data_IF_246842185560
#
_entry.id   IF_246842185560
#
_cell.length_a   1.000
_cell.length_b   1.000
_cell.length_c   1.000
_cell.angle_alpha   90.00
_cell.angle_beta   90.00
_cell.angle_gamma   90.00
#
_symmetry.space_group_name_H-M   'P 1'
#
loop_
_entity.id
_entity.type
_entity.pdbx_description
1 polymer ?
#
# COMPACT_ATOMS: atom_id res chain seq x y z
N UNK A 1 -20.24 -38.34 74.05
CA UNK A 1 -21.61 -38.64 73.31
C UNK A 1 -21.94 -38.74 71.64
N UNK A 2 -21.99 -39.89 71.19
CA UNK A 2 -22.65 -39.62 69.69
C UNK A 2 -21.45 -39.05 68.65
N UNK A 3 -20.53 -40.08 67.73
CA UNK A 3 -21.19 -40.81 66.77
C UNK A 3 -21.75 -39.41 65.39
N UNK A 4 -21.17 -40.40 64.53
CA UNK A 4 -21.44 -40.32 62.77
C UNK A 4 -20.33 -39.54 62.31
N UNK A 5 -20.23 -39.37 60.81
CA UNK A 5 -20.35 -40.54 60.19
C UNK A 5 -19.81 -40.52 58.63
N UNK A 6 -18.97 -42.04 58.31
CA UNK A 6 -18.11 -41.82 56.99
C UNK A 6 -18.99 -41.47 55.82
N UNK A 7 -18.78 -40.69 54.85
CA UNK A 7 -19.63 -40.44 53.69
C UNK A 7 -18.13 -40.00 52.64
N UNK A 8 -17.94 -41.28 51.95
CA UNK A 8 -17.49 -41.08 50.60
C UNK A 8 -17.46 -40.54 49.90
N UNK A 9 -16.84 -39.42 49.18
CA UNK A 9 -17.71 -38.56 47.96
C UNK A 9 -16.51 -38.77 46.80
N UNK A 10 -17.05 -39.21 45.82
CA UNK A 10 -15.99 -39.58 44.40
C UNK A 10 -15.12 -38.15 43.70
N UNK A 11 -14.03 -38.67 43.54
CA UNK A 11 -13.43 -37.40 43.17
C UNK A 11 -13.56 -37.92 41.80
N UNK A 12 -14.43 -36.78 40.68
CA UNK A 12 -14.12 -36.85 39.29
C UNK A 12 -13.53 -35.82 38.71
N UNK A 13 -12.50 -36.54 38.12
CA UNK A 13 -11.74 -35.44 37.34
C UNK A 13 -12.33 -35.07 36.10
N UNK A 14 -12.94 -33.55 36.26
CA UNK A 14 -12.71 -33.61 34.98
C UNK A 14 -11.79 -32.94 34.71
N UNK A 15 -10.96 -33.22 33.11
CA UNK A 15 -10.25 -32.72 32.49
C UNK A 15 -10.89 -31.92 31.78
N UNK A 16 -10.96 -30.59 32.52
CA UNK A 16 -11.11 -29.26 31.25
C UNK A 16 -9.91 -29.03 30.27
N UNK A 17 -10.04 -29.49 29.42
CA UNK A 17 -8.72 -29.42 28.17
C UNK A 17 -8.64 -27.77 27.82
N UNK A 18 -8.07 -26.90 28.08
CA UNK A 18 -8.14 -25.85 27.66
C UNK A 18 -7.84 -26.38 26.37
N UNK A 19 -8.43 -25.70 25.34
CA UNK A 19 -8.29 -25.00 23.91
C UNK A 19 -8.11 -23.91 23.88
N UNK A 20 -6.76 -23.32 24.05
CA UNK A 20 -6.52 -21.82 23.63
C UNK A 20 -6.46 -22.51 22.29
N UNK A 21 -7.82 -21.73 21.80
CA UNK A 21 -7.42 -21.53 20.41
C UNK A 21 -7.36 -20.32 19.91
N UNK A 22 -5.93 -19.78 19.50
CA UNK A 22 -4.98 -18.68 18.94
C UNK A 22 -6.18 -18.19 17.80
N UNK A 23 -6.93 -17.42 18.95
CA UNK A 23 -8.04 -16.09 17.64
C UNK A 23 -6.38 -15.62 17.26
N UNK A 24 -5.91 -15.61 15.84
CA UNK A 24 -5.00 -14.82 15.07
C UNK A 24 -5.89 -13.52 15.13
N UNK A 25 -5.59 -12.38 16.19
CA UNK A 25 -6.22 -11.02 15.91
C UNK A 25 -5.52 -10.64 14.71
N UNK A 26 -6.70 -10.78 13.80
CA UNK A 26 -6.97 -9.42 12.87
C UNK A 26 -7.21 -8.05 13.31
N UNK A 27 -5.84 -7.83 13.49
CA UNK A 27 -5.85 -6.05 13.94
C UNK A 27 -6.33 -5.71 12.41
N UNK A 28 -7.65 -5.08 12.64
CA UNK A 28 -7.67 -3.85 11.81
C UNK A 28 -6.75 -2.85 11.59
N UNK A 29 -6.54 -2.41 10.30
CA UNK A 29 -5.33 -1.74 10.41
C UNK A 29 -5.93 -0.17 10.72
N UNK A 30 -5.65 0.41 12.00
CA UNK A 30 -6.71 1.61 12.63
C UNK A 30 -5.98 2.48 12.07
N UNK A 31 -4.98 2.70 11.33
CA UNK A 31 -4.10 3.76 11.03
C UNK A 31 -3.53 3.68 9.34
N UNK A 32 -4.05 5.00 8.66
CA UNK A 32 -2.91 4.72 7.12
C UNK A 32 -1.44 4.08 7.54
N UNK A 33 -1.01 3.45 6.70
CA UNK A 33 0.39 2.40 6.11
C UNK A 33 0.72 3.62 5.61
N UNK A 34 0.27 4.39 4.61
CA UNK A 34 0.89 5.35 3.77
C UNK A 34 1.14 6.37 3.97
N UNK A 35 0.04 7.16 4.28
CA UNK A 35 -0.56 8.63 4.39
C UNK A 35 -1.31 9.10 5.49
N UNK A 36 -1.05 10.00 6.22
CA UNK A 36 -1.79 10.33 7.11
C UNK A 36 -3.55 11.14 7.40
N UNK A 37 -3.36 11.21 6.03
CA UNK A 37 -4.32 11.90 5.44
C UNK A 37 -5.43 10.58 4.65
N UNK A 38 -4.81 9.45 4.94
CA UNK A 38 -5.41 8.80 3.70
C UNK A 38 -6.74 8.08 4.45
N UNK A 39 -7.42 7.26 3.69
CA UNK A 39 -8.88 6.72 4.51
C UNK A 39 -8.30 5.23 4.02
N UNK A 40 -8.35 4.47 5.16
CA UNK A 40 -7.63 3.03 4.88
C UNK A 40 -9.58 2.30 4.20
N UNK A 41 -9.24 1.05 3.25
CA UNK A 41 -10.17 0.68 2.74
C UNK A 41 -10.21 -0.67 3.12
N UNK A 42 -11.85 -0.42 4.00
CA UNK A 42 -12.21 -2.18 4.98
C UNK A 42 -11.99 -3.14 3.61
N UNK A 43 -10.91 -4.02 3.29
CA UNK A 43 -11.32 -4.89 2.65
C UNK A 43 -12.20 -6.56 3.33
N UNK A 44 -12.18 -6.41 4.91
CA UNK A 44 -12.65 -7.78 5.74
C UNK A 44 -13.93 -8.14 5.02
N UNK A 45 -15.19 -7.33 4.59
CA UNK A 45 -15.89 -7.46 4.00
C UNK A 45 -17.17 -8.22 5.00
N UNK A 46 -17.19 -7.74 6.49
CA UNK A 46 -17.44 -8.34 7.87
C UNK A 46 -18.50 -7.06 7.80
N UNK A 47 -18.50 -6.01 7.26
CA UNK A 47 -19.74 -4.76 7.77
C UNK A 47 -19.85 -3.79 6.54
N UNK A 48 -21.42 -3.19 6.48
CA UNK A 48 -21.70 -1.80 5.29
C UNK A 48 -20.26 -1.09 5.27
N UNK A 49 -19.45 -1.20 3.86
CA UNK A 49 -18.60 -0.93 3.47
C UNK A 49 -18.68 1.06 3.74
N UNK A 50 -17.40 1.39 4.71
CA UNK A 50 -17.45 3.17 4.97
C UNK A 50 -17.16 3.47 3.52
N UNK A 51 -17.80 4.93 3.34
CA UNK A 51 -17.91 5.44 2.21
C UNK A 51 -16.99 6.56 2.69
N UNK A 52 -15.94 6.88 1.47
CA UNK A 52 -15.13 7.39 1.71
C UNK A 52 -15.19 9.06 0.78
N UNK A 53 -15.98 9.86 1.03
CA UNK A 53 -16.16 10.82 0.90
C UNK A 53 -15.14 11.89 0.41
N UNK A 54 -15.23 12.60 -1.05
CA UNK A 54 -14.52 13.45 -1.31
C UNK A 54 -14.46 14.68 -1.07
N UNK A 55 -13.43 15.28 -0.90
CA UNK A 55 -13.17 16.83 -0.66
C UNK A 55 -14.71 17.64 -0.37
N UNK A 56 -15.17 18.01 -1.80
CA UNK A 56 -16.51 18.79 -2.55
C UNK A 56 -17.62 17.87 -1.61
N UNK A 57 -17.80 16.93 -0.84
CA UNK A 57 -18.77 15.98 -1.04
C UNK A 57 -19.96 15.63 -1.81
N UNK A 58 -19.53 15.76 -3.60
CA UNK A 58 -20.65 15.21 -4.30
C UNK A 58 -19.75 14.06 -4.86
N UNK A 59 -18.82 13.41 -4.76
CA UNK A 59 -18.18 12.43 -5.05
C UNK A 59 -17.83 11.55 -3.36
N UNK A 60 -18.32 9.73 -3.96
CA UNK A 60 -17.86 9.28 -2.78
C UNK A 60 -16.94 7.81 -3.12
N UNK A 61 -16.02 7.13 -2.60
CA UNK A 61 -16.23 5.83 -2.57
C UNK A 61 -16.27 5.26 -2.31
N UNK A 62 -16.89 3.58 -2.31
CA UNK A 62 -17.31 2.45 -1.66
C UNK A 62 -16.62 1.67 -1.91
N UNK A 63 -15.84 0.78 -1.61
CA UNK A 63 -15.90 -0.61 -1.20
C UNK A 63 -16.80 -2.05 -1.76
N UNK A 64 -16.52 -2.28 -3.10
CA UNK A 64 -17.27 -3.26 -3.66
C UNK A 64 -17.07 -5.18 -2.96
N UNK A 65 -17.84 -5.86 -2.22
CA UNK A 65 -17.34 -6.79 -2.04
C UNK A 65 -18.00 -7.91 -2.78
N UNK A 66 -17.11 -8.69 -3.91
CA UNK A 66 -17.41 -9.62 -4.69
C UNK A 66 -17.88 -10.62 -4.30
N UNK A 67 -18.69 -11.35 -3.88
CA UNK A 67 -18.48 -12.96 -4.00
C UNK A 67 -19.45 -14.05 -4.87
N UNK A 68 -19.33 -13.35 -5.84
CA UNK A 68 -19.75 -14.29 -7.14
C UNK A 68 -18.67 -14.83 -8.28
N UNK A 69 -17.12 -14.06 -8.23
CA UNK A 69 -16.22 -14.41 -9.42
C UNK A 69 -14.96 -14.67 -8.84
N UNK A 70 -14.57 -15.73 -8.65
CA UNK A 70 -13.27 -16.13 -7.93
C UNK A 70 -11.80 -15.01 -8.74
N UNK A 71 -10.73 -14.98 -7.62
CA UNK A 71 -9.47 -14.39 -8.23
C UNK A 71 -9.32 -12.52 -8.04
N UNK A 72 -9.88 -11.75 -8.02
CA UNK A 72 -9.51 -10.90 -7.44
C UNK A 72 -10.92 -9.72 -6.43
N UNK A 73 -11.12 -10.07 -5.19
CA UNK A 73 -12.10 -9.62 -4.51
C UNK A 73 -12.86 -8.23 -4.23
N UNK A 74 -12.01 -7.40 -5.09
CA UNK A 74 -12.45 -6.16 -4.47
C UNK A 74 -12.61 -5.12 -5.69
N UNK A 75 -13.70 -4.75 -5.78
CA UNK A 75 -14.05 -3.24 -6.73
C UNK A 75 -14.26 -2.39 -5.92
N UNK A 76 -14.07 -0.67 -6.33
CA UNK A 76 -14.78 0.39 -5.61
C UNK A 76 -15.69 0.93 -6.71
N UNK A 77 -16.80 1.39 -5.88
CA UNK A 77 -17.71 2.02 -6.38
C UNK A 77 -17.26 3.55 -6.41
N UNK A 78 -17.11 3.95 -7.04
CA UNK A 78 -16.96 5.82 -7.12
C UNK A 78 -18.77 6.14 -7.66
N UNK A 79 -19.22 7.12 -6.46
CA UNK A 79 -20.61 7.36 -7.03
C UNK A 79 -20.21 8.92 -7.36
N UNK A 80 -21.08 10.19 -8.14
CA UNK A 80 -20.70 11.06 -8.61
C UNK A 80 -22.44 11.77 -8.61
N UNK A 81 -22.83 11.98 -7.42
CA UNK A 81 -24.43 12.00 -7.24
C UNK A 81 -25.36 11.17 -8.07
N UNK A 82 -25.90 11.12 -9.01
CA UNK A 82 -26.81 9.83 -9.65
C UNK A 82 -25.87 9.02 -10.38
N UNK A 83 -24.48 8.79 -10.94
CA UNK A 83 -23.98 8.19 -11.64
C UNK A 83 -23.42 7.17 -10.82
N UNK A 84 -22.53 6.12 -10.86
CA UNK A 84 -21.83 5.32 -10.21
C UNK A 84 -21.08 4.91 -11.19
N UNK A 85 -19.78 4.35 -10.67
CA UNK A 85 -18.88 3.58 -11.71
C UNK A 85 -18.14 2.65 -10.88
N UNK A 86 -17.78 1.80 -11.32
CA UNK A 86 -17.13 0.42 -11.06
C UNK A 86 -15.79 0.17 -11.45
N UNK A 87 -14.56 0.10 -10.43
CA UNK A 87 -12.98 -0.12 -11.26
C UNK A 87 -13.11 -1.10 -10.32
N UNK A 88 -12.42 -2.02 -10.89
CA UNK A 88 -11.08 -3.01 -10.10
C UNK A 88 -10.19 -2.63 -9.45
N UNK A 89 -9.91 -2.94 -7.90
CA UNK A 89 -8.92 -2.50 -7.68
C UNK A 89 -7.56 -3.39 -7.93
N UNK A 90 -6.34 -2.93 -7.76
CA UNK A 90 -5.32 -4.41 -7.54
C UNK A 90 -5.37 -4.73 -6.14
N UNK A 91 -4.73 -6.33 -5.93
CA UNK A 91 -4.73 -6.98 -5.04
C UNK A 91 -3.39 -5.88 -4.03
N UNK A 92 -4.06 -6.44 -2.94
CA UNK A 92 -3.20 -5.39 -2.04
C UNK A 92 -3.38 -3.79 -1.75
N UNK A 93 -4.41 -3.60 -2.53
CA UNK A 93 -5.00 -2.07 -2.01
C UNK A 93 -5.65 -2.19 -0.50
N UNK A 94 -4.92 -0.99 0.38
CA UNK A 94 -5.35 -1.30 1.42
C UNK A 94 -5.47 0.64 2.04
N UNK A 95 -5.20 1.46 1.01
CA UNK A 95 -5.88 3.13 0.92
C UNK A 95 -6.42 4.03 0.09
N UNK A 96 -6.56 5.14 0.15
CA UNK A 96 -7.16 6.02 -0.57
C UNK A 96 -7.59 7.00 -0.10
N UNK A 97 -6.49 8.21 -1.01
CA UNK A 97 -6.41 9.49 -0.87
C UNK A 97 -7.00 10.02 -1.70
N UNK A 98 -8.20 11.35 -1.63
CA UNK A 98 -9.05 11.85 -2.44
C UNK A 98 -8.15 13.42 -3.05
N UNK A 99 -7.54 13.50 -4.17
CA UNK A 99 -7.19 14.94 -4.58
C UNK A 99 -8.16 15.93 -4.01
N UNK A 100 -6.89 17.19 -3.71
CA UNK A 100 -7.69 18.25 -2.86
C UNK A 100 -9.49 18.98 -3.74
N UNK A 101 -8.88 18.96 -5.60
CA UNK A 101 -9.99 19.75 -6.08
C UNK A 101 -11.08 18.29 -6.40
N UNK A 102 -11.38 17.27 -5.80
CA UNK A 102 -12.11 15.80 -5.69
C UNK A 102 -12.24 15.39 -7.55
N UNK A 103 -11.23 15.99 -7.96
CA UNK A 103 -11.32 15.45 -9.61
C UNK A 103 -10.55 14.07 -9.69
N UNK A 104 -9.62 13.82 -8.68
CA UNK A 104 -8.93 12.66 -8.82
C UNK A 104 -8.66 11.78 -7.46
N UNK A 105 -7.93 10.95 -7.25
CA UNK A 105 -8.08 10.15 -5.98
C UNK A 105 -6.59 9.08 -6.35
N UNK A 106 -5.59 8.80 -5.40
CA UNK A 106 -4.90 7.70 -5.41
C UNK A 106 -5.23 6.43 -4.38
N UNK A 107 -4.72 5.38 -4.83
CA UNK A 107 -4.99 3.96 -4.36
C UNK A 107 -3.64 3.50 -3.90
N UNK A 108 -3.05 3.41 -2.79
CA UNK A 108 -1.52 2.93 -2.24
C UNK A 108 -2.17 1.38 -1.53
N UNK A 109 -1.31 0.38 -2.07
CA UNK A 109 -1.13 -0.78 -1.47
C UNK A 109 0.22 -1.48 -1.80
N UNK A 110 0.03 -2.66 -1.34
CA UNK A 110 0.92 -3.95 -1.17
C UNK A 110 0.49 -4.97 -0.79
N UNK A 111 1.06 -6.15 -1.69
CA UNK A 111 0.88 -7.42 -1.57
C UNK A 111 1.42 -8.64 -0.37
N UNK A 112 2.60 -7.54 0.37
CA UNK A 112 3.16 -8.28 1.20
C UNK A 112 3.63 -7.49 2.18
N UNK A 113 4.19 -7.48 3.26
CA UNK A 113 4.36 -6.38 4.53
C UNK A 113 6.25 -5.73 3.69
N UNK A 114 6.46 -5.86 2.72
CA UNK A 114 8.36 -5.75 2.66
C UNK A 114 7.97 -5.33 1.24
N UNK A 115 7.32 -6.19 0.04
CA UNK A 115 7.33 -5.66 -1.22
C UNK A 115 5.78 -5.89 -1.78
N UNK A 116 6.37 -5.33 -3.00
CA UNK A 116 4.99 -5.61 -4.34
C UNK A 116 4.16 -3.79 -3.64
N UNK A 117 4.98 -2.91 -3.55
CA UNK A 117 3.84 -1.74 -2.56
C UNK A 117 3.91 -1.05 -4.14
N UNK A 118 3.08 -0.43 -4.18
CA UNK A 118 2.18 0.35 -5.57
C UNK A 118 1.40 1.32 -5.10
N UNK A 119 1.57 2.57 -5.97
CA UNK A 119 -0.23 3.74 -6.53
C UNK A 119 -0.70 3.63 -7.14
N UNK A 120 -1.69 3.63 -7.34
CA UNK A 120 -2.45 4.39 -9.07
C UNK A 120 -3.32 5.21 -8.81
N UNK A 121 -3.55 6.13 -9.35
CA UNK A 121 -4.22 7.19 -9.80
C UNK A 121 -5.30 7.19 -10.58
N UNK A 122 -6.81 7.39 -10.60
CA UNK A 122 -7.53 7.63 -10.89
C UNK A 122 -7.96 8.53 -10.92
N UNK A 123 -8.32 9.28 -12.21
CA UNK A 123 -8.99 10.74 -12.81
C UNK A 123 -10.52 10.26 -12.88
N UNK A 124 -10.84 11.71 -12.67
CA UNK A 124 -12.77 11.39 -12.48
C UNK A 124 -12.70 13.02 -14.11
N UNK A 125 -13.44 12.03 -15.43
CA UNK A 125 -13.74 12.95 -15.97
C UNK A 125 -15.56 12.69 -16.47
N UNK A 126 -16.26 14.22 -16.42
CA UNK A 126 -17.56 14.34 -15.98
C UNK A 126 -18.83 13.32 -16.48
N UNK A 127 -17.77 12.48 -17.31
CA UNK A 127 -19.06 11.94 -18.09
C UNK A 127 -18.08 10.46 -18.71
N UNK A 128 -17.07 10.12 -18.39
CA UNK A 128 -16.33 8.83 -18.51
C UNK A 128 -15.95 7.90 -16.91
N UNK A 129 -15.79 6.71 -17.40
CA UNK A 129 -15.36 5.49 -16.32
C UNK A 129 -13.58 6.07 -15.96
N UNK A 130 -13.23 6.49 -14.58
CA UNK A 130 -12.28 6.69 -14.18
C UNK A 130 -11.21 6.18 -15.02
N UNK A 131 -10.08 6.86 -15.21
CA UNK A 131 -8.82 6.26 -15.90
C UNK A 131 -8.07 6.07 -15.02
N UNK A 132 -7.32 5.08 -14.64
CA UNK A 132 -5.79 4.95 -14.32
C UNK A 132 -5.01 5.16 -15.30
N UNK A 133 -4.12 6.18 -14.06
CA UNK A 133 -2.76 6.21 -14.32
C UNK A 133 -1.59 5.55 -14.26
N UNK A 134 -0.68 4.93 -14.95
CA UNK A 134 0.72 4.38 -14.67
C UNK A 134 1.22 4.96 -14.37
N UNK A 135 1.32 5.83 -12.69
CA UNK A 135 2.12 6.21 -12.62
C UNK A 135 3.42 5.36 -11.77
N UNK A 136 3.10 4.32 -10.91
CA UNK A 136 3.95 3.08 -10.23
C UNK A 136 4.95 2.98 -11.65
N UNK A 137 4.60 2.64 -12.88
CA UNK A 137 5.69 2.17 -14.09
C UNK A 137 6.33 3.02 -14.31
N UNK A 138 5.82 4.09 -14.34
CA UNK A 138 7.02 5.39 -14.92
C UNK A 138 8.33 6.00 -13.70
N UNK A 139 7.77 5.53 -12.17
CA UNK A 139 8.94 6.31 -11.34
C UNK A 139 9.42 4.77 -10.97
N UNK A 140 9.11 3.66 -11.41
CA UNK A 140 9.97 2.49 -11.52
C UNK A 140 11.00 2.08 -12.56
N UNK A 141 10.58 2.59 -13.79
CA UNK A 141 11.91 2.79 -15.40
C UNK A 141 12.79 3.55 -14.76
N UNK A 142 12.88 5.16 -13.90
CA UNK A 142 13.37 5.95 -13.80
C UNK A 142 14.51 5.60 -12.73
N UNK A 143 13.69 4.83 -11.30
CA UNK A 143 14.70 4.08 -10.52
C UNK A 143 15.37 3.33 -10.77
N UNK A 144 15.34 2.62 -12.15
CA UNK A 144 16.21 1.29 -12.76
C UNK A 144 17.39 2.19 -13.37
N UNK A 145 17.30 3.48 -14.12
CA UNK A 145 18.22 3.96 -14.49
C UNK A 145 19.16 4.67 -13.19
N UNK A 146 18.55 5.12 -12.03
CA UNK A 146 19.38 5.39 -11.13
C UNK A 146 20.12 4.73 -10.13
N UNK A 147 19.42 3.23 -9.90
CA UNK A 147 19.85 2.26 -9.77
C UNK A 147 19.71 1.14 -10.51
N UNK A 148 20.70 1.06 -11.24
CA UNK A 148 20.93 0.00 -12.17
C UNK A 148 21.14 -1.33 -11.52
N UNK A 149 19.87 -2.52 -11.77
CA UNK A 149 20.34 -3.58 -10.97
C UNK A 149 21.19 -4.44 -11.08
N UNK A 150 21.89 -4.51 -12.51
CA UNK A 150 23.00 -4.94 -12.84
C UNK A 150 24.22 -4.71 -12.86
N UNK A 151 24.28 -3.29 -12.21
CA UNK A 151 25.58 -2.70 -11.53
C UNK A 151 25.72 -3.14 -10.21
N UNK A 152 24.90 -3.56 -9.28
CA UNK A 152 24.95 -3.72 -7.98
C UNK A 152 26.00 -4.86 -7.52
N UNK A 153 26.44 -4.14 -6.66
CA UNK A 153 27.81 -5.32 -6.20
C UNK A 153 26.52 -6.48 -5.62
N UNK A 154 27.71 -7.69 -5.64
CA UNK A 154 26.52 -9.01 -5.14
C UNK A 154 25.60 -9.32 -6.01
N UNK A 155 25.10 -8.45 -7.23
CA UNK A 155 23.64 -8.86 -7.72
C UNK A 155 24.36 -9.96 -8.44
N UNK A 156 23.28 -10.90 -8.36
CA UNK A 156 23.01 -12.23 -9.83
C UNK A 156 22.67 -11.89 -10.94
N UNK A 157 23.28 -12.23 -11.85
CA UNK A 157 22.76 -11.89 -13.10
C UNK A 157 21.70 -11.99 -13.74
N UNK A 158 20.74 -13.52 -13.39
CA UNK A 158 19.55 -13.70 -14.21
C UNK A 158 18.56 -12.99 -13.13
N UNK A 159 18.87 -12.86 -12.28
CA UNK A 159 18.26 -11.76 -11.05
C UNK A 159 17.62 -10.53 -11.46
N UNK A 160 18.78 -10.06 -11.62
CA UNK A 160 19.26 -8.28 -12.27
C UNK A 160 18.45 -8.09 -13.27
N UNK A 161 18.36 -8.81 -14.56
CA UNK A 161 18.02 -9.21 -15.72
C UNK A 161 16.52 -9.24 -15.51
N UNK A 162 15.83 -9.60 -14.77
CA UNK A 162 14.48 -10.16 -14.10
C UNK A 162 14.05 -8.74 -14.24
N UNK A 163 14.51 -7.94 -12.80
CA UNK A 163 14.54 -6.61 -12.03
C UNK A 163 14.50 -6.21 -13.15
N UNK A 164 15.73 -5.46 -14.14
CA UNK A 164 15.63 -4.48 -15.19
C UNK A 164 14.45 -4.14 -16.06
N UNK A 165 13.60 -5.60 -16.14
CA UNK A 165 12.83 -5.69 -17.21
C UNK A 165 11.57 -5.52 -16.43
N UNK A 166 11.20 -5.84 -14.88
CA UNK A 166 9.96 -5.97 -13.94
C UNK A 166 11.08 -5.32 -12.67
N UNK A 167 10.96 -4.48 -12.42
CA UNK A 167 11.35 -4.03 -11.18
C UNK A 167 10.86 -4.43 -9.47
N UNK A 168 9.54 -4.42 -10.06
CA UNK A 168 8.60 -4.12 -8.76
C UNK A 168 9.44 -3.63 -7.56
N UNK A 169 9.99 -2.47 -7.77
CA UNK A 169 10.40 -1.39 -6.67
C UNK A 169 9.22 -0.81 -6.28
N UNK A 170 9.36 -0.92 -4.82
CA UNK A 170 8.07 -0.60 -3.89
C UNK A 170 7.64 1.33 -3.96
N UNK A 171 6.27 1.84 -4.60
CA UNK A 171 6.00 2.94 -4.36
C UNK A 171 4.73 2.71 -3.40
N UNK A 172 4.42 4.04 -3.57
CA UNK A 172 3.09 4.38 -2.43
C UNK A 172 2.76 5.91 -2.56
N UNK A 173 1.71 5.92 -2.24
CA UNK A 173 1.25 7.79 -2.70
C UNK A 173 1.37 8.67 -1.25
N UNK A 174 1.92 9.26 -1.21
CA UNK A 174 2.32 10.07 0.24
C UNK A 174 0.99 11.36 0.39
N UNK A 175 0.76 12.29 -0.78
CA UNK A 175 0.18 13.43 -0.58
C UNK A 175 0.01 13.98 -1.94
N UNK A 176 -0.90 15.19 -2.04
CA UNK A 176 -0.87 15.68 -3.53
C UNK A 176 -0.50 17.04 -3.48
N UNK A 177 0.24 17.73 -4.68
CA UNK A 177 0.77 18.85 -4.67
C UNK A 177 -0.53 19.99 -4.28
N UNK A 178 -0.62 21.00 -3.71
CA UNK A 178 -1.96 21.96 -3.22
C UNK A 178 -3.10 22.68 -4.51
N UNK A 179 -2.25 22.46 -6.26
CA UNK A 179 -3.31 22.54 -6.62
C UNK A 179 -3.40 21.22 -7.74
N UNK A 180 -3.49 20.50 -7.16
CA UNK A 180 -4.51 18.58 -7.65
C UNK A 180 -3.56 18.26 -8.63
N UNK A 181 -2.23 18.93 -9.25
CA UNK A 181 -2.09 18.82 -10.45
C UNK A 181 -0.86 17.18 -10.31
N UNK A 182 -0.19 17.32 -9.74
CA UNK A 182 0.53 16.29 -8.99
C UNK A 182 0.72 15.23 -7.70
N UNK A 183 1.39 14.24 -7.72
CA UNK A 183 1.26 13.58 -6.81
C UNK A 183 3.15 13.56 -6.01
N UNK A 184 3.30 13.06 -4.78
CA UNK A 184 4.09 12.90 -4.05
C UNK A 184 4.22 11.62 -3.82
N UNK A 185 4.83 10.63 -4.19
CA UNK A 185 5.53 9.27 -4.15
C UNK A 185 6.65 9.05 -3.71
N UNK A 186 6.65 8.10 -2.31
CA UNK A 186 7.55 7.62 -1.70
C UNK A 186 8.12 6.12 -2.75
N UNK A 187 9.52 6.22 -3.40
CA UNK A 187 9.83 5.25 -4.16
C UNK A 187 10.73 4.61 -3.00
N UNK A 188 10.94 3.07 -2.94
CA UNK A 188 12.19 2.27 -2.61
C UNK A 188 12.56 1.14 -3.24
N UNK A 189 13.90 0.83 -3.28
CA UNK A 189 14.52 -0.54 -3.98
C UNK A 189 13.63 -1.41 -2.59
N UNK A 190 13.44 -2.49 -2.81
CA UNK A 190 13.44 -3.45 -1.62
C UNK A 190 14.06 -4.06 -1.13
N UNK A 191 14.33 -3.87 0.18
CA UNK A 191 15.47 -4.27 1.12
C UNK A 191 15.61 -6.00 1.18
N UNK A 192 15.68 -6.20 0.16
CA UNK A 192 16.08 -8.07 0.10
C UNK A 192 17.47 -7.80 -0.81
N UNK A 193 18.19 -8.91 -0.55
CA UNK A 193 19.36 -9.12 -0.59
C UNK A 193 19.88 -9.21 -2.08
N UNK A 194 18.54 -10.24 -2.61
CA UNK A 194 18.35 -10.26 -4.04
C UNK A 194 18.64 -8.84 -4.98
N UNK A 195 18.52 -7.57 -4.28
CA UNK A 195 18.82 -6.26 -5.16
C UNK A 195 20.25 -5.62 -5.11
N UNK A 196 20.99 -6.31 -4.14
CA UNK A 196 22.30 -6.38 -4.40
C UNK A 196 22.73 -4.87 -3.09
N UNK A 197 23.94 -4.56 -3.75
CA UNK A 197 24.54 -3.34 -3.29
C UNK A 197 23.66 -1.75 -3.08
N UNK A 198 22.64 -2.22 -4.39
CA UNK A 198 20.80 -1.03 -3.93
C UNK A 198 19.77 -1.40 -3.31
N UNK A 199 20.12 -2.19 -2.41
CA UNK A 199 18.67 -2.29 -1.54
C UNK A 199 18.97 -1.36 -0.89
N UNK A 200 17.23 -1.38 -0.49
CA UNK A 200 16.78 -0.17 0.07
C UNK A 200 16.68 1.61 -0.29
N UNK A 201 17.38 1.45 -1.24
CA UNK A 201 17.74 2.62 -1.94
C UNK A 201 15.72 3.43 -2.16
N UNK A 202 16.47 4.98 -1.22
CA UNK A 202 15.02 5.40 -1.87
C UNK A 202 14.98 6.36 -2.12
N UNK A 203 13.53 6.90 -3.49
CA UNK A 203 13.57 8.16 -4.24
C UNK A 203 12.50 8.80 -3.46
N UNK A 204 12.08 10.05 -3.82
CA UNK A 204 10.90 10.56 -3.44
C UNK A 204 10.50 11.31 -5.23
N UNK A 205 9.48 11.27 -5.33
CA UNK A 205 9.14 11.03 -6.83
C UNK A 205 7.91 12.90 -6.35
N UNK A 206 7.90 13.65 -7.66
CA UNK A 206 6.95 14.48 -7.50
C UNK A 206 6.69 14.21 -9.41
N UNK A 207 5.25 13.73 -9.33
CA UNK A 207 4.88 12.84 -10.38
C UNK A 207 3.31 13.95 -11.11
N UNK A 208 3.63 14.37 -12.12
CA UNK A 208 2.53 15.03 -12.62
C UNK A 208 1.42 13.87 -13.01
N UNK A 209 -0.21 14.95 -12.83
CA UNK A 209 -1.05 12.99 -12.98
C UNK A 209 -1.24 13.38 -13.84
N UNK A 210 -1.56 14.21 -15.29
CA UNK A 210 -2.32 14.00 -16.54
C UNK A 210 -1.16 13.30 -17.45
N UNK A 211 0.22 13.08 -17.23
CA UNK A 211 1.05 12.60 -17.96
C UNK A 211 2.32 11.91 -17.72
N UNK A 212 2.24 11.77 -15.98
CA UNK A 212 3.27 10.82 -14.86
C UNK A 212 4.61 11.40 -15.20
N UNK A 213 4.61 12.62 -16.12
CA UNK A 213 6.13 13.34 -16.35
C UNK A 213 6.82 13.46 -14.91
N UNK A 214 7.66 12.75 -14.63
CA UNK A 214 8.58 13.18 -13.25
C UNK A 214 9.02 14.41 -12.96
N UNK A 215 8.61 15.45 -12.09
CA UNK A 215 8.31 17.07 -12.18
C UNK A 215 9.77 17.40 -11.15
N UNK A 216 10.17 16.42 -9.96
CA UNK A 216 10.88 16.20 -9.40
C UNK A 216 11.61 15.19 -8.48
N UNK A 217 12.79 15.01 -8.32
CA UNK A 217 13.27 13.90 -7.84
C UNK A 217 13.81 14.33 -6.11
N UNK A 218 14.05 13.81 -5.40
CA UNK A 218 14.20 14.11 -3.95
C UNK A 218 15.38 12.81 -3.44
N UNK A 219 16.41 13.57 -2.68
CA UNK A 219 17.09 12.11 -2.39
C UNK A 219 16.35 11.58 -0.88
N UNK A 220 16.32 10.82 -0.37
CA UNK A 220 15.85 9.96 0.94
C UNK A 220 15.95 11.31 2.01
N UNK A 221 16.82 11.89 2.18
CA UNK A 221 17.06 13.38 2.79
C UNK A 221 16.04 14.42 2.97
N UNK A 222 15.83 14.93 1.37
CA UNK A 222 14.95 15.07 0.96
C UNK A 222 13.44 15.24 1.29
N UNK A 223 13.26 14.40 0.93
CA UNK A 223 11.46 13.00 1.22
C UNK A 223 11.54 12.98 2.22
N UNK A 224 12.17 12.61 3.37
CA UNK A 224 12.03 13.32 4.77
C UNK A 224 11.58 14.28 5.76
N UNK A 225 12.40 15.35 4.93
CA UNK A 225 12.71 16.42 5.41
C UNK A 225 11.22 17.70 5.08
N UNK A 226 10.91 16.75 3.17
CA UNK A 226 8.86 17.47 3.41
C UNK A 226 8.52 16.71 3.25
N UNK A 227 8.03 15.54 3.44
CA UNK A 227 6.90 15.29 3.66
C UNK A 227 6.90 14.36 4.56
N UNK A 228 7.35 14.78 6.04
CA UNK A 228 7.20 13.78 7.49
C UNK A 228 5.96 14.01 8.26
N UNK A 229 5.41 15.35 7.95
CA UNK A 229 3.67 15.58 8.26
C UNK A 229 2.80 14.55 7.91
N UNK A 230 3.17 14.10 6.49
CA UNK A 230 2.32 13.64 5.72
C UNK A 230 2.41 11.99 5.56
N UNK A 231 3.48 11.61 5.72
CA UNK A 231 4.02 9.97 6.10
C UNK A 231 3.71 9.50 7.21
N UNK A 232 2.81 8.32 7.58
CA UNK A 232 2.44 7.41 8.84
C UNK A 232 3.62 6.87 9.46
N UNK A 233 5.01 7.04 8.51
CA UNK A 233 6.07 6.58 9.04
C UNK A 233 7.80 7.44 8.79
N UNK A 234 8.35 7.28 9.50
CA UNK A 234 9.91 7.98 9.52
C UNK A 234 10.55 7.22 8.49
N UNK A 235 10.83 8.21 7.01
CA UNK A 235 11.84 7.36 6.21
C UNK A 235 13.50 6.58 6.76
N UNK A 236 13.72 5.37 6.44
CA UNK A 236 15.20 5.18 7.04
C UNK A 236 15.75 5.97 5.67
N UNK A 237 16.79 6.54 6.17
CA UNK A 237 18.00 7.18 5.25
C UNK A 237 19.20 5.99 4.77
N UNK A 238 18.91 5.57 3.66
CA UNK A 238 19.88 4.72 3.73
C UNK A 238 21.22 5.13 3.42
N UNK A 239 22.51 3.77 3.41
CA UNK A 239 24.18 4.06 3.12
C UNK A 239 23.81 4.15 1.77
N UNK A 240 24.80 4.90 0.58
CA UNK A 240 25.30 4.59 -0.55
C UNK A 240 25.04 3.38 -1.31
N UNK A 241 24.97 3.30 -2.32
CA UNK A 241 24.72 2.23 -2.96
C UNK A 241 26.08 1.87 -3.47
N UNK A 242 26.42 0.83 -3.40
CA UNK A 242 27.63 -0.13 -3.83
C UNK A 242 27.50 -0.56 -5.06
N UNK A 243 28.65 -0.50 -6.04
CA UNK A 243 28.46 -0.93 -7.40
C UNK A 243 29.48 -1.64 -7.17
N UNK A 244 29.71 -3.49 -8.33
CA UNK A 244 31.12 -3.94 -8.50
C UNK A 244 30.66 -4.98 -9.43
N UNK A 245 31.53 -5.76 -9.72
CA UNK A 245 31.30 -6.58 -11.16
C UNK A 245 30.12 -7.58 -10.07
N UNK A 246 29.07 -7.79 -10.84
CA UNK A 246 28.32 -9.15 -10.30
C UNK A 246 29.47 -10.39 -10.92
N UNK A 247 29.86 -11.57 -10.01
CA UNK A 247 30.68 -12.51 -9.86
C UNK A 247 29.40 -13.57 -10.69
#
# INVERSE_FOLDING_TARGET
MSKGLLKVLLVFFSLLGSELLAQADHAAVERPIWSKHASILDLSCAQETHSIVAPDHKSSARVLCGHKHGNFPYSLRIIEGKKAHVITLQEGAHELLWAPNSEAFFVSGGTTSYAGFFVDVYTLNANSTPHRQNLTGVAQRDMVAQFPPCKAANGDEATCKRIEENPQFNMSGIAWSADSSAIHVFAEVPCSSSYGGIMCQVVGYVLNVADGRILKRLSAQETQASWKSDMAWDVRIPENPTYGLSH
#
